data_IF_909166373422
#
_entry.id   IF_909166373422
#
_cell.length_a   1.000
_cell.length_b   1.000
_cell.length_c   1.000
_cell.angle_alpha   90.00
_cell.angle_beta   90.00
_cell.angle_gamma   90.00
#
_symmetry.space_group_name_H-M   'P 1'
#
loop_
_entity.id
_entity.type
_entity.pdbx_description
1 polymer ?
#
# COMPACT_ATOMS: atom_id res chain seq x y z
N UNK A 1 -7.93 6.31 21.02
CA UNK A 1 -8.05 6.55 20.17
C UNK A 1 -7.95 5.47 19.10
N UNK A 2 -9.16 5.56 18.17
CA UNK A 2 -9.42 4.29 17.34
C UNK A 2 -8.21 4.40 16.10
N UNK A 3 -7.22 3.57 16.25
CA UNK A 3 -6.72 3.42 15.16
C UNK A 3 -6.91 2.59 14.19
N UNK A 4 -7.12 2.65 12.96
CA UNK A 4 -7.45 1.86 11.86
C UNK A 4 -5.99 1.33 11.10
N UNK A 5 -5.74 0.39 11.41
CA UNK A 5 -4.82 -0.56 10.74
C UNK A 5 -5.14 -0.70 9.29
N UNK A 6 -4.57 -0.40 8.08
CA UNK A 6 -5.00 -0.68 6.81
C UNK A 6 -3.52 -1.43 6.00
N UNK A 7 -3.95 -2.44 5.37
CA UNK A 7 -2.47 -3.03 5.12
C UNK A 7 -3.55 -3.03 3.11
N UNK A 8 -2.43 -2.65 2.88
CA UNK A 8 -2.63 -2.10 0.84
C UNK A 8 -1.37 -2.84 0.37
N UNK A 9 -2.08 -3.69 -0.18
CA UNK A 9 -1.54 -4.87 -1.14
C UNK A 9 -0.95 -4.34 -2.87
N UNK A 10 -0.09 -4.17 -3.10
CA UNK A 10 0.42 -3.71 -4.32
C UNK A 10 1.38 -4.84 -4.77
N UNK A 11 1.30 -4.72 -6.63
CA UNK A 11 1.79 -5.40 -7.77
C UNK A 11 3.04 -4.42 -8.03
N UNK A 12 4.06 -4.67 -7.98
CA UNK A 12 5.35 -3.95 -8.47
C UNK A 12 5.83 -4.93 -9.54
N UNK A 13 6.13 -4.85 -10.97
CA UNK A 13 6.81 -5.24 -11.72
C UNK A 13 7.72 -4.00 -12.31
N UNK A 14 8.70 -5.01 -12.52
CA UNK A 14 10.07 -4.27 -12.55
C UNK A 14 10.77 -4.87 -14.06
N UNK A 15 10.95 -3.90 -15.24
CA UNK A 15 11.80 -4.48 -15.97
C UNK A 15 12.91 -5.78 -15.86
N UNK A 16 12.82 -6.81 -16.16
CA UNK A 16 13.77 -7.91 -16.32
C UNK A 16 13.72 -8.86 -14.68
N UNK A 17 12.99 -8.28 -13.93
CA UNK A 17 12.59 -8.72 -12.60
C UNK A 17 10.88 -9.41 -12.65
N UNK A 18 10.89 -10.76 -11.91
CA UNK A 18 9.83 -11.33 -11.82
C UNK A 18 8.81 -9.95 -11.04
N UNK A 19 7.44 -10.18 -10.90
CA UNK A 19 6.26 -9.13 -10.23
C UNK A 19 6.62 -9.74 -8.95
N UNK A 20 6.07 -8.68 -8.02
CA UNK A 20 6.50 -9.18 -6.40
C UNK A 20 5.39 -8.60 -5.89
N UNK A 21 4.25 -9.23 -4.89
CA UNK A 21 3.60 -8.50 -4.30
C UNK A 21 4.63 -7.95 -2.87
N UNK A 22 3.79 -6.78 -2.30
CA UNK A 22 4.44 -5.84 -1.32
C UNK A 22 3.09 -5.97 -0.92
N UNK A 23 3.43 -5.97 0.75
CA UNK A 23 2.32 -5.18 1.31
C UNK A 23 2.69 -4.45 2.32
N UNK A 24 1.56 -3.21 2.62
CA UNK A 24 2.17 -1.63 2.91
C UNK A 24 0.95 -1.37 4.45
N UNK A 25 2.02 -1.15 5.01
CA UNK A 25 1.12 -0.58 6.51
C UNK A 25 1.28 0.79 6.57
N UNK A 26 -0.27 1.43 6.41
CA UNK A 26 -0.67 2.55 6.62
C UNK A 26 -1.29 2.43 8.26
N UNK A 27 -0.88 2.99 9.14
CA UNK A 27 -1.41 3.95 9.71
C UNK A 27 -1.80 5.14 9.35
N UNK A 28 -3.07 4.94 9.92
CA UNK A 28 -4.07 6.13 9.76
C UNK A 28 -4.54 6.76 10.96
N UNK A 29 -4.30 7.91 11.34
CA UNK A 29 -5.21 8.83 12.74
C UNK A 29 -6.35 9.38 11.84
N UNK A 30 -7.60 8.89 11.95
CA UNK A 30 -8.57 9.45 11.45
C UNK A 30 -9.01 9.91 9.95
N UNK A 31 -9.74 8.35 9.47
CA UNK A 31 -10.81 8.83 8.40
C UNK A 31 -10.66 9.10 7.10
N UNK A 32 -9.80 9.10 6.47
CA UNK A 32 -9.57 9.49 5.09
C UNK A 32 -8.51 8.10 4.59
N UNK A 33 -8.34 6.83 3.85
CA UNK A 33 -7.39 6.38 3.19
C UNK A 33 -7.27 7.16 1.87
N UNK A 34 -6.21 7.45 1.62
CA UNK A 34 -5.65 7.98 0.00
C UNK A 34 -4.48 7.05 -1.04
N UNK A 35 -4.93 6.34 -1.72
CA UNK A 35 -4.94 5.37 -2.38
C UNK A 35 -3.70 6.05 -3.30
N UNK A 36 -4.19 7.45 -3.23
CA UNK A 36 -2.84 7.74 -4.90
C UNK A 36 -1.86 7.99 -3.97
N UNK A 37 -1.56 8.82 -2.52
CA UNK A 37 -0.37 9.08 -1.79
C UNK A 37 0.29 7.86 -1.60
N UNK A 38 -0.11 6.58 -1.33
CA UNK A 38 0.27 5.45 -0.66
C UNK A 38 0.90 4.63 -2.39
N UNK A 39 0.07 4.86 -3.51
CA UNK A 39 0.95 4.37 -4.84
C UNK A 39 1.88 5.47 -5.17
N UNK A 40 1.95 6.85 -4.99
CA UNK A 40 3.10 7.84 -5.29
C UNK A 40 4.12 7.20 -4.45
N UNK A 41 4.44 6.90 -3.33
CA UNK A 41 5.33 6.64 -2.24
C UNK A 41 6.01 5.46 -3.12
N UNK A 42 5.29 4.32 -3.20
CA UNK A 42 5.80 3.16 -3.62
C UNK A 42 6.43 3.15 -5.26
N UNK A 43 5.82 3.85 -5.86
CA UNK A 43 6.07 4.52 -7.17
C UNK A 43 7.63 5.43 -7.21
N UNK A 44 7.80 6.18 -6.15
CA UNK A 44 9.27 6.77 -5.97
C UNK A 44 9.92 6.04 -5.47
N UNK A 45 9.90 5.00 -4.94
CA UNK A 45 10.75 3.45 -4.19
C UNK A 45 11.34 2.64 -5.38
N UNK A 46 10.70 2.65 -6.24
CA UNK A 46 10.40 1.70 -7.68
C UNK A 46 10.53 2.71 -8.87
N UNK A 47 11.79 3.52 -9.16
CA UNK A 47 11.45 4.39 -10.20
C UNK A 47 11.97 3.51 -11.51
N UNK A 48 10.99 3.41 -12.59
CA UNK A 48 10.82 2.59 -14.03
C UNK A 48 10.31 1.72 -13.66
N UNK A 49 9.29 1.12 -12.63
CA UNK A 49 8.83 0.00 -12.51
C UNK A 49 7.16 0.23 -12.67
N UNK A 50 6.22 -0.66 -12.96
CA UNK A 50 4.82 -0.32 -12.86
C UNK A 50 4.42 -0.96 -11.51
N UNK A 51 3.39 0.04 -10.86
CA UNK A 51 3.34 -0.32 -9.52
C UNK A 51 1.56 -0.57 -9.62
N UNK A 52 0.74 -1.32 -9.29
CA UNK A 52 -0.73 -1.74 -8.91
C UNK A 52 -1.28 -1.75 -7.58
N UNK A 53 -2.36 -1.35 -7.15
CA UNK A 53 -2.82 -1.52 -6.28
C UNK A 53 -3.54 -3.01 -7.11
N UNK A 54 -3.78 -3.74 -5.90
CA UNK A 54 -4.52 -5.29 -6.11
C UNK A 54 -5.51 -5.15 -4.65
N UNK A 55 -5.13 -5.02 -3.75
CA UNK A 55 -6.10 -4.90 -2.32
C UNK A 55 -6.03 -4.26 -1.11
N UNK A 56 -7.18 -3.96 -0.38
CA UNK A 56 -6.77 -2.94 0.62
C UNK A 56 -7.30 -3.78 1.69
N UNK A 57 -6.58 -4.36 3.05
CA UNK A 57 -7.12 -5.02 3.81
C UNK A 57 -7.53 -4.33 5.37
N UNK A 58 -8.22 -4.36 5.56
CA UNK A 58 -8.60 -3.42 7.04
C UNK A 58 -8.41 -4.53 8.54
N UNK A 59 -7.22 -4.23 9.14
CA UNK A 59 -7.20 -4.63 10.25
C UNK A 59 -8.16 -4.02 11.49
N UNK A 60 -9.07 -4.34 11.78
CA UNK A 60 -9.85 -4.07 12.81
C UNK A 60 -9.23 -4.49 14.13
N UNK A 61 -8.77 -4.01 15.04
CA UNK A 61 -7.74 -3.87 16.07
C UNK A 61 -9.04 -3.58 17.58
N UNK A 62 -10.22 -4.73 17.83
CA UNK A 62 -10.84 -4.42 18.53
C UNK A 62 -10.15 -4.56 19.95
N UNK A 63 -9.94 -3.12 20.18
CA UNK A 63 -9.53 -2.74 21.54
C UNK A 63 -10.69 -2.93 22.86
#
# INVERSE_FOLDING_TARGET
>A
MNFQEIIVVVEISCPGQNPRIERIDVMQIAGRFDRGMVLNVVQQNNPGCEVRLIDVEWVINKS
#
